data_IF_008521743467
#
_entry.id   IF_008521743467
#
_cell.length_a   1.000
_cell.length_b   1.000
_cell.length_c   1.000
_cell.angle_alpha   90.00
_cell.angle_beta   90.00
_cell.angle_gamma   90.00
#
_symmetry.space_group_name_H-M   'P 1'
#
loop_
_entity.id
_entity.type
_entity.pdbx_description
1 polymer ?
#
# COMPACT_ATOMS: atom_id res chain seq x y z
N UNK A 1 28.26 7.94 -3.53
CA UNK A 1 28.13 7.76 -2.55
C UNK A 1 26.92 7.40 -1.53
N UNK A 2 25.93 8.52 -1.69
CA UNK A 2 24.36 8.05 -1.42
C UNK A 2 24.01 7.32 -1.88
N UNK A 3 23.75 6.94 -3.17
CA UNK A 3 22.55 6.30 -4.08
C UNK A 3 23.47 4.70 -3.66
N UNK A 4 24.76 4.55 -3.12
CA UNK A 4 24.68 2.82 -2.98
C UNK A 4 24.76 2.06 -1.53
N UNK A 5 24.56 3.52 -0.83
CA UNK A 5 24.13 2.84 0.57
C UNK A 5 22.68 2.49 0.79
N UNK A 6 22.15 3.27 -0.08
CA UNK A 6 20.59 3.45 -0.88
C UNK A 6 20.54 1.72 -1.41
N UNK A 7 20.99 1.41 -2.48
CA UNK A 7 20.90 0.07 -2.58
C UNK A 7 21.49 -1.31 -1.86
N UNK A 8 22.24 -0.90 -0.98
CA UNK A 8 22.73 -1.79 -0.13
C UNK A 8 21.23 -1.70 0.64
N UNK A 9 20.85 -0.64 1.51
CA UNK A 9 19.66 -0.87 2.07
C UNK A 9 18.57 -1.60 1.86
N UNK A 10 18.60 -1.52 0.30
CA UNK A 10 17.18 -2.30 -0.36
C UNK A 10 17.52 -3.94 -0.69
N UNK A 11 18.63 -4.11 -0.65
CA UNK A 11 19.39 -5.70 -0.98
C UNK A 11 19.18 -5.77 0.94
N UNK A 12 19.38 -5.11 1.62
CA UNK A 12 19.27 -5.69 3.37
C UNK A 12 17.56 -5.93 3.20
N UNK A 13 17.19 -5.20 3.10
CA UNK A 13 15.30 -5.46 2.77
C UNK A 13 14.86 -6.25 2.31
N UNK A 14 15.43 -6.97 1.73
CA UNK A 14 15.08 -8.03 0.06
C UNK A 14 15.66 -9.22 1.18
N UNK A 15 16.55 -9.18 1.72
CA UNK A 15 17.23 -10.70 2.27
C UNK A 15 16.44 -10.51 3.62
N UNK A 16 16.02 -9.82 4.20
CA UNK A 16 15.11 -9.61 5.68
C UNK A 16 13.64 -10.84 4.98
N UNK A 17 13.08 -10.65 3.98
CA UNK A 17 12.05 -11.26 3.24
C UNK A 17 12.38 -12.49 3.07
N UNK A 18 13.63 -12.86 2.79
CA UNK A 18 14.11 -14.15 2.29
C UNK A 18 14.90 -14.78 3.50
N UNK A 19 15.30 -14.57 5.15
CA UNK A 19 15.72 -15.00 5.68
C UNK A 19 14.65 -15.45 6.95
N UNK A 20 13.85 -16.16 6.75
CA UNK A 20 12.85 -16.87 7.94
C UNK A 20 13.96 -17.48 9.05
N UNK A 21 13.20 -16.85 10.47
CA UNK A 21 13.47 -17.61 11.31
C UNK A 21 14.17 -17.42 12.63
N UNK A 22 14.66 -15.54 12.64
CA UNK A 22 15.40 -14.96 14.12
C UNK A 22 14.94 -13.93 14.41
N UNK A 23 14.00 -13.21 13.54
CA UNK A 23 13.22 -12.31 13.84
C UNK A 23 11.34 -12.07 14.28
N UNK A 24 11.25 -13.12 14.68
CA UNK A 24 9.74 -13.94 15.28
C UNK A 24 9.18 -13.35 16.97
N UNK A 25 10.54 -12.71 17.40
CA UNK A 25 9.97 -13.16 18.53
C UNK A 25 9.45 -11.78 19.85
N UNK A 26 9.95 -10.52 18.51
CA UNK A 26 9.55 -8.98 19.40
C UNK A 26 8.30 -8.54 18.49
N UNK A 27 8.00 -8.53 17.24
CA UNK A 27 6.71 -8.85 16.76
C UNK A 27 5.65 -9.36 17.32
N UNK A 28 5.86 -10.81 17.80
CA UNK A 28 5.04 -11.42 18.81
C UNK A 28 4.58 -10.94 19.72
N UNK A 29 5.52 -10.27 20.58
CA UNK A 29 4.85 -9.59 22.23
C UNK A 29 4.04 -8.40 21.63
N UNK A 30 4.28 -7.71 20.96
CA UNK A 30 3.83 -6.74 20.47
C UNK A 30 2.43 -6.53 20.22
N UNK A 31 2.12 -7.65 19.28
CA UNK A 31 0.86 -8.35 18.41
C UNK A 31 0.03 -9.04 19.99
N UNK A 32 0.65 -9.69 20.95
CA UNK A 32 0.10 -10.23 21.92
C UNK A 32 -0.71 -9.12 23.08
N UNK A 33 0.37 -8.25 23.40
CA UNK A 33 -0.21 -7.00 24.14
C UNK A 33 -1.53 -6.33 23.16
N UNK A 34 -1.33 -6.31 21.87
CA UNK A 34 -2.78 -4.95 21.62
C UNK A 34 -3.82 -6.54 21.77
N UNK A 35 -3.94 -7.83 21.51
CA UNK A 35 -4.81 -8.85 21.73
C UNK A 35 -5.46 -9.21 23.25
N UNK A 36 -3.81 -8.69 24.68
CA UNK A 36 -4.18 -9.19 25.23
C UNK A 36 -5.52 -8.54 26.42
N UNK A 37 -5.97 -7.34 26.20
CA UNK A 37 -7.02 -6.89 26.58
C UNK A 37 -8.91 -8.09 27.01
N UNK A 38 -8.74 -9.29 26.44
CA UNK A 38 -9.28 -9.99 26.95
C UNK A 38 -9.32 -11.80 26.47
N UNK A 39 -9.54 -12.36 27.45
CA UNK A 39 -9.58 -13.63 28.45
C UNK A 39 -9.24 -14.58 26.81
N UNK A 40 -9.11 -14.57 25.92
CA UNK A 40 -8.70 -15.76 24.73
C UNK A 40 -7.60 -16.70 24.69
N UNK A 41 -7.99 -17.66 24.45
CA UNK A 41 -7.17 -19.04 24.19
C UNK A 41 -5.88 -18.61 23.68
N UNK A 42 -4.43 -19.07 24.13
CA UNK A 42 -3.31 -19.04 23.30
C UNK A 42 -3.72 -19.12 21.75
N UNK A 43 -4.12 -20.17 21.56
CA UNK A 43 -4.90 -20.78 19.99
C UNK A 43 -5.72 -19.81 19.42
N UNK A 44 -6.44 -18.38 20.12
CA UNK A 44 -7.11 -17.68 19.24
C UNK A 44 -6.44 -16.64 18.96
N UNK A 45 -5.47 -16.07 20.03
CA UNK A 45 -4.38 -15.61 20.07
C UNK A 45 -3.28 -15.59 18.60
N UNK A 46 -2.83 -16.50 18.32
CA UNK A 46 -1.99 -17.07 17.40
C UNK A 46 -2.84 -17.23 16.13
N UNK A 47 -3.96 -17.55 15.88
CA UNK A 47 -4.54 -17.84 14.84
C UNK A 47 -4.70 -16.60 13.99
N UNK A 48 -5.35 -14.96 14.94
CA UNK A 48 -5.52 -13.96 15.04
C UNK A 48 -4.17 -13.35 14.15
N UNK A 49 -2.96 -13.78 15.26
CA UNK A 49 -1.54 -12.83 14.55
C UNK A 49 -1.35 -13.64 13.51
N UNK A 50 -1.46 -14.48 12.75
CA UNK A 50 -0.98 -15.35 11.37
C UNK A 50 -2.23 -15.05 10.42
N UNK A 51 -3.51 -14.46 10.79
CA UNK A 51 -4.15 -14.34 9.58
C UNK A 51 -3.37 -12.47 9.85
N UNK A 52 -3.41 -11.28 10.84
CA UNK A 52 -2.66 -10.19 10.32
C UNK A 52 -1.77 -10.19 9.54
N UNK A 53 -1.05 -11.56 9.91
CA UNK A 53 0.21 -11.07 9.22
C UNK A 53 0.28 -11.64 7.60
N UNK A 54 -0.41 -12.31 7.20
CA UNK A 54 -0.64 -12.90 5.81
C UNK A 54 -1.53 -11.91 4.88
N UNK A 55 -2.07 -10.83 5.99
CA UNK A 55 -3.27 -9.86 5.24
C UNK A 55 -2.30 -8.70 4.74
N UNK A 56 -1.30 -8.29 5.63
CA UNK A 56 -0.58 -7.26 6.10
C UNK A 56 -0.23 -6.77 4.68
N UNK A 57 0.62 -7.84 4.14
CA UNK A 57 1.27 -7.21 2.33
C UNK A 57 0.47 -6.80 1.68
N UNK A 58 -0.76 -7.69 1.96
CA UNK A 58 -2.15 -7.22 0.70
C UNK A 58 -2.83 -5.62 1.17
N UNK A 59 -3.00 -5.83 2.30
CA UNK A 59 -3.05 -3.85 3.16
C UNK A 59 -1.85 -3.15 2.50
N UNK A 60 -0.93 -3.71 3.02
CA UNK A 60 0.44 -2.31 2.41
C UNK A 60 0.58 -1.93 1.43
N UNK A 61 0.07 -3.00 -0.33
CA UNK A 61 -0.04 -2.43 -1.63
C UNK A 61 -1.43 -2.15 -1.79
N UNK A 62 -2.57 -2.28 -1.10
CA UNK A 62 -3.87 -1.68 -1.59
C UNK A 62 -3.74 -0.35 -1.19
N UNK A 63 -2.79 0.36 -0.46
CA UNK A 63 -2.85 1.61 0.14
C UNK A 63 -1.67 2.18 -0.36
N UNK A 64 -0.91 1.98 -1.43
CA UNK A 64 0.15 2.54 -2.16
C UNK A 64 -0.42 2.41 -3.79
N UNK A 65 0.56 3.41 -4.76
CA UNK A 65 0.38 3.29 -5.92
C UNK A 65 0.14 2.01 -6.60
N UNK A 66 0.25 0.72 -5.97
CA UNK A 66 0.51 -0.23 -7.03
C UNK A 66 -0.42 -0.87 -7.71
N UNK A 67 -1.57 -0.71 -7.34
CA UNK A 67 -3.25 -1.29 -8.10
C UNK A 67 -3.28 -0.53 -9.10
N UNK A 68 -2.93 1.41 -9.00
CA UNK A 68 -2.98 1.68 -10.33
C UNK A 68 -2.15 1.59 -11.35
N UNK A 69 -0.75 1.05 -10.98
CA UNK A 69 0.61 0.62 -12.06
C UNK A 69 0.38 -0.90 -12.38
N UNK A 70 -0.17 -1.48 -12.14
CA UNK A 70 -0.45 -3.20 -12.13
C UNK A 70 -1.80 -3.42 -13.29
N UNK A 71 -2.74 -2.42 -13.13
CA UNK A 71 -3.88 -2.55 -13.97
C UNK A 71 -3.15 -2.00 -15.20
N UNK A 72 -2.47 -0.86 -15.49
CA UNK A 72 -2.26 -0.05 -16.16
C UNK A 72 -1.23 -0.59 -17.18
N UNK A 73 -0.47 -1.25 -16.51
CA UNK A 73 0.65 -2.44 -17.16
C UNK A 73 -0.30 -3.26 -18.12
N UNK A 74 -1.32 -3.75 -17.41
CA UNK A 74 -1.59 -5.19 -17.92
C UNK A 74 -2.51 -4.99 -19.06
N UNK A 75 -3.09 -3.45 -19.25
CA UNK A 75 -3.86 -3.07 -20.04
C UNK A 75 -3.06 -2.77 -21.24
N UNK A 76 -2.00 -1.85 -20.91
CA UNK A 76 -0.77 -1.39 -21.72
C UNK A 76 -0.20 -3.14 -22.76
N UNK A 77 -0.02 -3.59 -21.94
CA UNK A 77 0.28 -5.55 -22.41
C UNK A 77 -0.78 -5.84 -23.57
N UNK A 78 -2.09 -5.81 -23.11
CA UNK A 78 -3.55 -5.85 -24.07
C UNK A 78 -3.04 -5.42 -25.03
N UNK A 79 -3.21 -3.69 -25.07
CA UNK A 79 -3.21 -2.99 -25.92
C UNK A 79 -2.22 -3.51 -27.36
N UNK A 80 -0.84 -3.60 -26.96
CA UNK A 80 0.64 -4.28 -27.64
C UNK A 80 -0.45 -5.26 -28.49
N UNK A 81 -1.02 -6.39 -28.04
CA UNK A 81 -1.80 -7.71 -28.66
C UNK A 81 -0.63 -8.72 -28.31
N UNK A 82 0.03 -8.30 -27.43
CA UNK A 82 0.85 -9.60 -26.61
C UNK A 82 -0.28 -9.99 -25.83
N UNK A 83 -0.83 -11.17 -25.95
CA UNK A 83 -1.78 -11.86 -24.49
C UNK A 83 -0.41 -12.64 -23.68
N UNK A 84 0.09 -12.97 -24.08
CA UNK A 84 1.10 -13.64 -22.81
C UNK A 84 2.67 -12.84 -22.55
N UNK A 85 3.14 -11.49 -23.44
CA UNK A 85 4.32 -11.57 -23.04
C UNK A 85 4.40 -9.91 -22.74
N UNK A 86 4.91 -9.22 -21.51
CA UNK A 86 5.51 -10.11 -20.52
C UNK A 86 5.26 -11.42 -19.91
N UNK A 87 5.85 -11.99 -19.28
CA UNK A 87 4.93 -12.71 -18.42
C UNK A 87 4.53 -11.79 -16.78
N UNK A 88 3.45 -12.33 -16.28
CA UNK A 88 3.03 -11.76 -15.49
C UNK A 88 4.05 -11.44 -13.82
N UNK A 89 5.12 -12.58 -13.97
CA UNK A 89 6.15 -12.34 -12.73
C UNK A 89 6.95 -10.44 -13.03
N UNK A 90 7.13 -10.74 -14.63
CA UNK A 90 7.88 -9.25 -15.15
C UNK A 90 6.97 -8.34 -14.74
N UNK A 91 5.54 -8.28 -14.97
CA UNK A 91 4.64 -6.89 -14.89
C UNK A 91 4.44 -7.07 -13.14
N UNK A 92 4.68 -7.71 -12.43
CA UNK A 92 4.57 -7.67 -11.34
C UNK A 92 5.95 -6.93 -10.61
N UNK A 93 6.83 -7.38 -10.97
CA UNK A 93 8.33 -6.76 -10.83
C UNK A 93 8.65 -5.24 -11.03
N UNK A 94 8.02 -4.92 -12.36
CA UNK A 94 7.99 -4.01 -13.36
C UNK A 94 7.11 -2.96 -12.22
N UNK A 95 5.98 -3.31 -11.65
CA UNK A 95 4.76 -2.46 -11.05
C UNK A 95 5.63 -2.27 -9.87
N UNK A 96 5.91 -3.29 -8.66
CA UNK A 96 6.83 -3.53 -7.35
C UNK A 96 7.59 -2.16 -7.04
N UNK A 97 8.86 -2.27 -8.40
CA UNK A 97 9.38 -1.23 -8.87
C UNK A 97 8.69 0.53 -9.19
N UNK A 98 8.34 0.35 -9.57
CA UNK A 98 7.08 1.71 -9.80
C UNK A 98 7.04 2.48 -8.85
N UNK A 99 6.19 1.37 -8.15
CA UNK A 99 5.50 1.45 -6.89
C UNK A 99 6.23 2.48 -5.83
N UNK A 100 7.40 1.80 -5.46
CA UNK A 100 8.80 2.36 -4.91
C UNK A 100 8.81 3.30 -5.25
N UNK A 101 9.48 3.58 -6.51
CA UNK A 101 9.52 5.18 -6.59
C UNK A 101 8.53 5.96 -6.54
N UNK A 102 7.40 5.53 -6.60
CA UNK A 102 6.04 6.77 -6.55
C UNK A 102 5.98 7.20 -5.24
N UNK A 103 6.31 6.15 -4.09
CA UNK A 103 5.68 5.93 -2.99
C UNK A 103 7.34 6.54 -1.86
N UNK A 104 8.46 6.44 -2.42
CA UNK A 104 9.67 7.11 -2.34
C UNK A 104 9.73 8.54 -1.16
N UNK A 105 8.99 9.44 -1.41
CA UNK A 105 8.59 10.31 -0.51
C UNK A 105 7.68 10.24 0.84
N UNK A 106 6.73 9.02 0.54
CA UNK A 106 5.96 8.89 1.92
C UNK A 106 7.01 7.75 2.66
N UNK A 107 7.70 7.29 2.12
CA UNK A 107 8.54 6.00 3.03
C UNK A 107 9.29 6.79 3.67
N UNK A 108 10.08 7.70 2.68
CA UNK A 108 11.04 8.59 3.75
C UNK A 108 10.25 9.62 4.74
N UNK A 109 9.12 10.03 4.55
CA UNK A 109 8.60 10.70 5.78
C UNK A 109 8.12 10.02 6.74
N UNK A 110 7.78 8.15 6.48
CA UNK A 110 7.62 7.81 7.90
C UNK A 110 8.66 7.23 8.60
N UNK A 111 10.09 7.28 7.71
CA UNK A 111 11.30 7.22 8.20
C UNK A 111 11.70 8.26 8.71
N UNK A 112 11.51 9.40 9.23
CA UNK A 112 11.72 10.62 9.72
C UNK A 112 10.79 11.09 10.67
N UNK A 113 9.66 10.83 10.17
CA UNK A 113 8.94 10.83 11.15
C UNK A 113 8.25 9.98 12.93
N UNK A 114 8.40 8.71 12.16
CA UNK A 114 7.99 7.71 13.07
C UNK A 114 9.37 6.58 13.00
N UNK A 115 9.85 5.92 12.25
CA UNK A 115 11.22 5.02 12.33
C UNK A 115 12.54 5.52 13.03
N UNK A 116 12.76 6.75 13.08
CA UNK A 116 13.76 7.47 13.41
C UNK A 116 13.78 7.47 14.68
N UNK A 117 12.49 8.29 15.23
CA UNK A 117 12.36 8.77 16.65
C UNK A 117 11.64 7.05 17.41
N UNK A 118 11.44 6.41 16.98
CA UNK A 118 10.89 5.20 17.40
C UNK A 118 12.16 4.42 18.07
N UNK A 119 12.87 4.46 16.74
CA UNK A 119 14.55 3.61 17.20
C UNK A 119 15.38 4.41 17.85
N UNK A 120 15.53 5.78 18.21
CA UNK A 120 16.34 6.59 19.29
C UNK A 120 15.77 6.79 20.67
N UNK A 121 14.41 5.77 20.85
CA UNK A 121 13.88 5.34 21.87
C UNK A 121 13.06 6.79 22.55
N UNK A 122 12.71 7.97 21.82
CA UNK A 122 12.51 8.67 21.82
C UNK A 122 10.81 8.78 21.51
N UNK A 123 10.20 7.87 21.44
CA UNK A 123 9.17 7.69 20.66
C UNK A 123 8.41 6.54 20.95
N UNK A 124 7.06 6.45 21.94
CA UNK A 124 6.32 5.49 22.37
C UNK A 124 5.82 4.81 21.01
N UNK A 125 5.67 3.34 20.99
CA UNK A 125 5.26 2.50 20.01
C UNK A 125 4.09 3.02 19.29
N UNK A 126 2.88 3.22 20.09
CA UNK A 126 1.48 3.84 19.88
C UNK A 126 1.48 5.01 19.05
N UNK A 127 2.66 5.86 19.39
CA UNK A 127 2.78 6.71 19.11
C UNK A 127 3.37 7.23 17.54
N UNK A 128 4.85 5.85 17.17
CA UNK A 128 5.41 5.85 16.44
C UNK A 128 4.19 5.40 15.38
N UNK A 129 3.73 4.27 15.93
CA UNK A 129 2.39 3.97 14.75
C UNK A 129 1.49 4.56 13.92
N UNK A 130 1.04 5.76 14.89
CA UNK A 130 -0.08 6.77 14.58
C UNK A 130 1.00 7.95 13.42
N UNK A 131 2.02 8.13 14.08
CA UNK A 131 3.46 9.02 13.07
C UNK A 131 3.35 7.92 11.67
N UNK A 132 3.75 7.02 11.62
CA UNK A 132 3.61 5.99 10.41
C UNK A 132 2.38 6.41 9.62
N UNK A 133 1.26 6.26 10.33
CA UNK A 133 0.06 6.45 9.17
C UNK A 133 -0.09 7.50 8.48
N UNK A 134 -0.07 8.67 9.26
CA UNK A 134 -0.46 9.98 8.70
C UNK A 134 0.50 10.31 7.05
N UNK A 135 1.45 10.03 6.78
CA UNK A 135 1.77 10.18 5.61
C UNK A 135 0.95 9.51 4.47
N UNK A 136 0.63 8.10 4.83
CA UNK A 136 -0.03 7.35 4.27
C UNK A 136 -1.57 8.14 4.06
N UNK A 137 -1.97 8.25 5.08
CA UNK A 137 -3.50 9.05 5.32
C UNK A 137 -3.68 9.98 4.35
N UNK A 138 -2.53 10.73 4.64
CA UNK A 138 -1.98 12.45 2.88
C UNK A 138 -2.22 11.51 1.91
N UNK A 139 -1.29 10.86 1.73
CA UNK A 139 -0.66 10.16 0.14
C UNK A 139 -2.07 9.95 -0.11
N UNK A 140 -2.72 8.61 0.42
CA UNK A 140 -4.45 8.25 -0.15
C UNK A 140 -5.32 9.34 -0.17
N UNK A 141 -5.39 10.79 0.61
CA UNK A 141 -6.44 11.52 0.43
C UNK A 141 -6.23 12.58 -0.61
N UNK A 142 -5.06 12.72 -1.33
CA UNK A 142 -4.56 13.15 -2.16
C UNK A 142 -5.04 12.77 -3.52
N UNK A 143 -5.04 11.31 -3.33
CA UNK A 143 -5.19 10.64 -4.71
C UNK A 143 -6.70 10.39 -4.80
N UNK A 144 -7.73 10.29 -3.69
CA UNK A 144 -8.91 10.03 -3.23
C UNK A 144 -9.50 10.98 -4.05
N UNK A 145 -10.44 11.04 -5.32
CA UNK A 145 -11.45 11.35 -5.72
C UNK A 145 -12.77 11.96 -4.55
N UNK A 146 -13.20 13.26 -4.55
CA UNK A 146 -14.19 13.65 -3.70
C UNK A 146 -15.97 12.50 -3.49
N UNK A 147 -15.67 12.11 -5.03
CA UNK A 147 -16.84 11.84 -5.55
C UNK A 147 -16.64 10.49 -4.59
N UNK A 148 -15.90 9.67 -4.43
CA UNK A 148 -15.71 8.27 -3.83
C UNK A 148 -15.57 8.27 -2.43
N UNK A 149 -14.87 9.48 -1.84
CA UNK A 149 -15.10 9.98 -0.56
C UNK A 149 -16.46 9.88 0.02
N UNK A 150 -17.19 10.28 -0.71
CA UNK A 150 -18.55 10.47 -0.48
C UNK A 150 -19.55 9.40 -0.38
N UNK A 151 -19.25 9.02 -1.25
CA UNK A 151 -19.80 7.93 -1.77
C UNK A 151 -20.07 6.50 -0.38
N UNK A 152 -18.08 6.61 -0.11
CA UNK A 152 -18.23 5.64 1.06
C UNK A 152 -18.55 6.26 2.53
N UNK A 153 -18.46 7.39 2.82
CA UNK A 153 -19.10 8.44 3.51
C UNK A 153 -20.48 8.60 4.24
N UNK A 154 -21.25 8.33 2.98
CA UNK A 154 -22.74 7.43 3.07
C UNK A 154 -22.77 6.65 3.56
N UNK A 155 -22.29 5.75 2.66
CA UNK A 155 -22.72 4.15 3.45
C UNK A 155 -22.63 4.02 4.21
N UNK A 156 -21.52 4.67 4.84
CA UNK A 156 -21.20 4.64 6.26
C UNK A 156 -21.78 5.42 7.65
N UNK A 157 -22.73 6.28 6.68
CA UNK A 157 -23.85 7.16 7.96
C UNK A 157 -22.56 8.07 8.22
N UNK A 158 -21.79 9.09 7.58
CA UNK A 158 -20.94 9.87 7.35
C UNK A 158 -21.22 10.88 6.63
N UNK A 159 -22.28 12.04 7.17
CA UNK A 159 -22.37 13.33 6.30
C UNK A 159 -21.30 14.38 5.89
N UNK A 160 -20.82 14.26 6.63
CA UNK A 160 -19.32 15.62 6.28
C UNK A 160 -18.30 15.49 7.75
N UNK A 161 -16.98 15.73 7.05
CA UNK A 161 -16.00 15.71 7.69
C UNK A 161 -15.44 17.22 8.04
N UNK A 162 -15.06 17.11 9.29
CA UNK A 162 -14.78 18.17 9.66
C UNK A 162 -13.00 18.88 9.11
N UNK A 163 -12.29 18.14 8.63
CA UNK A 163 -11.04 17.75 7.89
C UNK A 163 -10.81 16.71 7.76
N UNK A 164 -9.56 16.90 6.25
CA UNK A 164 -9.94 15.42 5.39
C UNK A 164 -8.35 14.77 6.34
N UNK A 165 -8.30 15.22 7.84
CA UNK A 165 -7.26 14.57 8.52
C UNK A 165 -8.69 13.51 9.46
N UNK A 166 -9.70 14.39 9.47
CA UNK A 166 -10.27 13.44 10.22
C UNK A 166 -11.49 12.23 9.48
N UNK A 167 -10.70 12.15 8.57
CA UNK A 167 -11.24 10.90 7.19
C UNK A 167 -10.80 9.41 8.21
N UNK A 168 -11.90 8.67 8.56
CA UNK A 168 -11.46 7.42 9.23
C UNK A 168 -10.55 6.14 7.98
N UNK A 169 -9.34 5.85 8.42
CA UNK A 169 -8.93 4.57 7.36
C UNK A 169 -9.88 3.79 6.86
N UNK A 170 -11.07 3.30 7.89
CA UNK A 170 -12.04 2.64 6.97
C UNK A 170 -13.28 2.89 6.21
N UNK A 171 -13.19 3.98 5.98
CA UNK A 171 -13.50 5.00 4.56
C UNK A 171 -12.67 5.17 3.86
N UNK A 172 -11.46 5.95 4.25
CA UNK A 172 -10.96 6.43 2.99
C UNK A 172 -9.85 5.07 2.14
N UNK A 173 -9.71 3.86 2.98
CA UNK A 173 -9.09 3.13 2.09
C UNK A 173 -9.96 2.22 1.05
N UNK A 174 -11.17 1.95 1.15
CA UNK A 174 -12.34 1.50 0.10
C UNK A 174 -12.79 2.68 -1.30
N UNK A 175 -12.32 3.94 -0.44
CA UNK A 175 -12.29 5.14 -1.76
C UNK A 175 -11.24 5.08 -2.39
N UNK A 176 -9.98 5.42 -1.79
CA UNK A 176 -8.57 5.19 -2.39
C UNK A 176 -9.08 4.24 -3.10
N UNK A 177 -8.98 3.14 -2.81
CA UNK A 177 -9.34 1.75 -3.95
C UNK A 177 -9.97 2.05 -5.13
N UNK A 178 -11.18 2.41 -5.31
CA UNK A 178 -12.10 2.45 -6.07
C UNK A 178 -11.47 3.81 -6.82
N UNK A 179 -11.15 4.54 -6.77
CA UNK A 179 -10.54 5.88 -6.98
C UNK A 179 -9.25 5.75 -7.89
N UNK A 180 -8.69 4.70 -7.15
CA UNK A 180 -7.24 4.08 -7.82
C UNK A 180 -7.85 3.37 -9.15
N UNK A 181 -8.55 2.48 -9.23
CA UNK A 181 -9.05 1.41 -9.98
C UNK A 181 -9.54 2.58 -11.46
N UNK A 182 -10.86 3.36 -11.05
CA UNK A 182 -10.96 4.44 -12.19
C UNK A 182 -10.21 4.79 -12.78
N UNK A 183 -9.21 5.79 -11.70
CA UNK A 183 -7.84 6.51 -12.65
C UNK A 183 -6.97 5.44 -13.66
N UNK A 184 -6.98 4.03 -13.12
CA UNK A 184 -6.20 3.43 -13.96
C UNK A 184 -7.06 2.75 -15.20
N UNK A 185 -8.09 2.54 -15.21
CA UNK A 185 -8.64 2.55 -16.24
C UNK A 185 -9.23 3.60 -17.16
N UNK A 186 -9.29 4.84 -16.70
CA UNK A 186 -8.68 6.09 -17.33
C UNK A 186 -7.81 6.27 -18.29
N UNK A 187 -6.39 5.76 -17.74
CA UNK A 187 -5.40 5.96 -18.10
C UNK A 187 -5.41 4.90 -19.35
N UNK A 188 -5.37 2.99 -18.92
CA UNK A 188 -5.49 2.36 -19.53
C UNK A 188 -6.37 2.50 -20.97
N UNK A 189 -7.63 3.22 -20.61
CA UNK A 189 -8.36 3.50 -22.05
C UNK A 189 -7.85 4.26 -23.02
N UNK A 190 -7.34 5.59 -22.43
CA UNK A 190 -6.72 6.50 -23.48
C UNK A 190 -5.37 5.86 -24.13
N UNK A 191 -4.66 4.92 -23.08
CA UNK A 191 -3.44 4.28 -24.23
C UNK A 191 -3.81 3.15 -24.86
N UNK A 192 -5.09 2.41 -24.82
CA UNK A 192 -5.70 1.57 -25.60
C UNK A 192 -6.56 2.52 -26.91
N UNK A 193 -7.08 3.42 -27.21
CA UNK A 193 -7.32 4.23 -28.32
C UNK A 193 -7.08 3.98 -29.57
N UNK A 194 -5.28 4.81 -29.24
CA UNK A 194 -4.50 4.62 -30.67
C UNK A 194 -4.24 3.52 -31.25
N UNK A 195 -4.03 2.06 -30.88
CA UNK A 195 -4.08 1.18 -30.76
C UNK A 195 -5.26 0.05 -31.62
N UNK A 196 -6.29 0.45 -31.12
CA UNK A 196 -7.70 0.44 -31.77
C UNK A 196 -7.51 0.88 -33.06
N UNK A 197 -7.41 2.34 -32.85
CA UNK A 197 -7.52 3.28 -34.58
C UNK A 197 -6.53 2.73 -35.54
N UNK A 198 -5.47 1.85 -34.84
CA UNK A 198 -4.62 1.15 -35.62
C UNK A 198 -5.58 -0.11 -36.40
N UNK A 199 -5.64 -0.68 -35.77
CA UNK A 199 -6.41 -2.25 -35.84
C UNK A 199 -7.67 -2.15 -36.51
N UNK A 200 -8.32 -0.59 -36.64
CA UNK A 200 -9.48 -0.23 -37.68
C UNK A 200 -9.11 -0.01 -38.70
N UNK A 201 -7.93 0.37 -38.96
CA UNK A 201 -7.57 1.34 -40.48
C UNK A 201 -6.40 -0.35 -41.09
N UNK A 202 -6.45 -1.00 -40.28
CA UNK A 202 -5.29 -2.07 -40.89
C UNK A 202 -5.68 -3.33 -41.39
#
# INVERSE_FOLDING_TARGET
MIALRSILRLAVLMLVFAGGSVFAQEPLALATEAVAGESYSLSIQILVLMTLLTLLPAAVLSMSAFVRVIIVLSIVRQALGTAQTPPNQVLLGIALFLTFFVMAPVINEIQTTAVEPYMAGTMEPQEAFKAGIAPLHTFMMNQTRDSDLQLFAGIAGHDDFASAADVPLSILIPSFMVSELKTAFQIGFLVFIPFLVIDLVV
#
